data_IF_674705896820
#
_entry.id   IF_674705896820
#
_cell.length_a   1.000
_cell.length_b   1.000
_cell.length_c   1.000
_cell.angle_alpha   90.00
_cell.angle_beta   90.00
_cell.angle_gamma   90.00
#
_symmetry.space_group_name_H-M   'P 1'
#
loop_
_entity.id
_entity.type
_entity.pdbx_description
1 polymer ?
#
# COMPACT_ATOMS: atom_id res chain seq x y z
N UNK A 1 18.59 12.50 -13.83
CA UNK A 1 18.21 12.09 -15.01
C UNK A 1 16.69 11.29 -15.16
N UNK A 2 16.39 10.85 -14.40
CA UNK A 2 15.37 10.03 -13.86
C UNK A 2 14.54 10.81 -14.10
N UNK A 3 14.53 11.45 -13.05
CA UNK A 3 13.38 11.97 -12.01
C UNK A 3 12.96 13.34 -13.09
N UNK A 4 14.12 14.03 -14.10
CA UNK A 4 13.80 14.08 -15.17
C UNK A 4 12.97 14.37 -16.26
N UNK A 5 13.35 12.93 -16.68
CA UNK A 5 12.64 11.79 -17.70
C UNK A 5 11.32 11.96 -17.18
N UNK A 6 10.88 11.77 -15.95
CA UNK A 6 9.77 10.96 -15.16
C UNK A 6 9.03 12.36 -15.38
N UNK A 7 9.34 13.72 -14.86
CA UNK A 7 8.64 15.26 -14.99
C UNK A 7 8.20 15.26 -16.50
N UNK A 8 9.12 15.14 -17.73
CA UNK A 8 9.05 14.85 -18.77
C UNK A 8 8.01 14.26 -19.77
N UNK A 9 7.67 13.07 -19.22
CA UNK A 9 6.89 12.11 -19.70
C UNK A 9 5.10 12.53 -18.67
N UNK A 10 5.40 13.31 -17.48
CA UNK A 10 4.12 13.24 -16.87
C UNK A 10 3.60 14.80 -17.54
N UNK A 11 4.38 15.58 -17.91
CA UNK A 11 4.46 16.75 -18.51
C UNK A 11 3.65 17.11 -20.51
N UNK A 12 4.49 15.51 -20.42
CA UNK A 12 3.84 15.18 -22.02
C UNK A 12 2.30 14.70 -22.44
N UNK A 13 2.08 15.73 -23.43
CA UNK A 13 0.20 15.32 -23.71
C UNK A 13 0.08 14.18 -24.15
N UNK A 14 0.96 13.60 -24.90
CA UNK A 14 1.06 12.29 -25.85
C UNK A 14 1.46 10.70 -25.05
N UNK A 15 1.40 11.39 -23.25
CA UNK A 15 1.99 10.52 -22.48
C UNK A 15 0.78 9.99 -21.03
N UNK A 16 -0.17 11.15 -21.29
CA UNK A 16 -0.86 11.30 -20.42
C UNK A 16 -1.99 10.30 -20.16
N UNK A 17 -2.44 9.70 -21.40
CA UNK A 17 -3.33 8.48 -21.52
C UNK A 17 -2.61 7.40 -20.18
N UNK A 18 -0.83 6.94 -20.66
CA UNK A 18 -0.32 6.07 -20.05
C UNK A 18 -0.60 6.36 -18.62
N UNK A 19 -0.26 8.14 -18.61
CA UNK A 19 -0.15 8.10 -17.12
C UNK A 19 -1.47 8.01 -16.25
N UNK A 20 -2.31 8.78 -16.73
CA UNK A 20 -2.86 7.78 -16.33
C UNK A 20 -4.03 6.90 -15.98
N UNK A 21 -3.94 5.75 -16.85
CA UNK A 21 -4.00 4.32 -17.02
C UNK A 21 -3.09 3.48 -15.76
N UNK A 22 -2.12 3.90 -15.00
CA UNK A 22 -1.35 3.81 -13.83
C UNK A 22 -2.28 3.97 -12.67
N UNK A 23 -3.57 4.29 -12.26
CA UNK A 23 -3.90 4.79 -10.98
C UNK A 23 -5.32 5.08 -11.37
N UNK A 24 -5.61 6.24 -10.40
CA UNK A 24 -7.00 6.47 -10.04
C UNK A 24 -6.91 7.64 -10.87
N UNK A 25 -8.00 8.34 -11.14
CA UNK A 25 -8.49 9.93 -11.25
C UNK A 25 -8.13 10.65 -10.00
N UNK A 26 -7.69 11.89 -9.65
CA UNK A 26 -7.96 12.74 -8.51
C UNK A 26 -10.20 12.36 -7.43
N UNK A 27 -10.61 12.49 -8.80
CA UNK A 27 -11.87 12.48 -8.18
C UNK A 27 -12.22 10.93 -7.78
N UNK A 28 -11.79 10.01 -8.12
CA UNK A 28 -12.21 8.51 -7.66
C UNK A 28 -11.09 8.20 -6.73
N UNK A 29 -10.30 8.55 -6.79
CA UNK A 29 -9.52 8.28 -5.47
C UNK A 29 -9.90 9.37 -4.17
N UNK A 30 -10.24 10.60 -4.42
CA UNK A 30 -11.48 11.15 -3.34
C UNK A 30 -12.64 10.27 -2.89
N UNK A 31 -12.75 9.61 -3.67
CA UNK A 31 -14.50 9.05 -3.31
C UNK A 31 -13.84 8.12 -2.48
N UNK A 32 -12.78 7.36 -3.05
CA UNK A 32 -12.75 6.13 -2.28
C UNK A 32 -12.15 6.77 -0.68
N UNK A 33 -11.15 7.24 -0.72
CA UNK A 33 -10.78 7.74 0.70
C UNK A 33 -12.21 8.39 1.70
N UNK A 34 -13.05 9.54 1.33
CA UNK A 34 -14.10 9.75 1.69
C UNK A 34 -15.22 8.58 2.15
N UNK A 35 -15.18 6.98 1.68
CA UNK A 35 -15.72 5.81 1.99
C UNK A 35 -14.72 5.44 3.09
N UNK A 36 -13.31 5.00 2.70
CA UNK A 36 -12.78 5.18 4.45
C UNK A 36 -13.26 5.84 5.63
N UNK A 37 -12.72 7.19 5.35
CA UNK A 37 -12.87 8.12 6.56
C UNK A 37 -14.63 8.16 6.88
N UNK A 38 -15.40 8.00 6.52
CA UNK A 38 -16.97 7.73 6.97
C UNK A 38 -16.88 5.93 7.42
N UNK A 39 -16.35 5.27 7.10
CA UNK A 39 -16.39 3.74 7.75
C UNK A 39 -15.82 3.99 8.71
N UNK A 40 -14.86 4.73 9.34
CA UNK A 40 -13.61 4.80 10.31
C UNK A 40 -14.49 5.63 11.34
N UNK A 41 -15.23 6.63 10.69
CA UNK A 41 -16.43 6.87 11.83
C UNK A 41 -17.17 6.35 12.49
N UNK A 42 -17.70 5.41 11.26
CA UNK A 42 -19.09 4.58 11.50
C UNK A 42 -18.77 3.19 13.03
N UNK A 43 -17.62 2.93 12.23
CA UNK A 43 -16.58 1.38 12.87
C UNK A 43 -15.57 1.70 13.76
N UNK A 44 -15.51 3.19 14.78
CA UNK A 44 -14.17 3.39 15.52
C UNK A 44 -14.01 2.74 16.36
N UNK A 45 -15.30 2.19 17.28
CA UNK A 45 -14.48 1.03 18.22
C UNK A 45 -13.96 -0.08 17.84
N UNK A 46 -13.83 -0.43 16.40
CA UNK A 46 -13.48 -1.86 15.97
C UNK A 46 -11.94 -1.51 15.98
N UNK A 47 -11.02 -0.26 16.08
CA UNK A 47 -9.69 0.54 16.08
C UNK A 47 -9.19 0.58 16.91
N UNK A 48 -7.85 0.59 17.02
CA UNK A 48 -7.33 1.19 18.25
C UNK A 48 -7.67 2.52 18.56
N UNK A 49 -7.67 3.50 19.99
CA UNK A 49 -8.02 3.92 20.46
C UNK A 49 -7.79 5.60 19.81
N UNK A 50 -6.23 5.51 19.58
CA UNK A 50 -4.99 6.40 19.03
C UNK A 50 -5.12 6.59 17.35
N UNK A 51 -5.54 5.60 16.57
CA UNK A 51 -6.20 5.15 15.44
C UNK A 51 -6.79 6.16 14.76
N UNK A 52 -8.18 6.33 15.57
CA UNK A 52 -9.46 7.12 15.64
C UNK A 52 -9.74 8.33 16.82
N UNK A 53 -8.47 8.71 17.11
CA UNK A 53 -8.08 10.57 17.74
C UNK A 53 -8.64 11.54 16.76
N UNK A 54 -8.91 12.29 16.95
CA UNK A 54 -9.42 13.64 16.11
C UNK A 54 -8.66 13.93 14.94
N UNK A 55 -7.47 14.58 16.31
CA UNK A 55 -6.32 15.54 15.37
C UNK A 55 -5.51 14.56 14.76
N UNK A 56 -5.03 13.17 14.51
CA UNK A 56 -4.62 12.20 13.97
C UNK A 56 -5.73 11.84 12.32
N UNK A 57 -6.91 12.18 12.66
CA UNK A 57 -7.93 11.57 11.82
C UNK A 57 -7.96 13.05 10.65
N UNK A 58 -7.88 13.77 11.22
CA UNK A 58 -7.87 15.27 10.45
C UNK A 58 -6.40 15.43 9.47
N UNK A 59 -5.46 15.23 10.76
CA UNK A 59 -4.06 15.10 9.57
C UNK A 59 -4.11 14.03 8.51
N UNK A 60 -4.10 12.73 8.60
CA UNK A 60 -4.25 11.45 7.97
C UNK A 60 -5.57 12.05 6.45
N UNK A 61 -6.40 12.55 7.14
CA UNK A 61 -7.47 13.25 6.07
C UNK A 61 -6.83 14.25 5.01
N UNK A 62 -5.84 15.23 5.41
CA UNK A 62 -5.26 16.04 5.17
C UNK A 62 -4.25 15.68 4.03
N UNK A 63 -3.71 14.96 4.69
CA UNK A 63 -2.38 14.75 4.03
C UNK A 63 -2.92 13.72 2.91
N UNK A 64 -3.43 12.95 3.25
CA UNK A 64 -3.77 11.62 1.99
C UNK A 64 -4.73 12.24 1.21
N UNK A 65 -5.84 13.05 1.46
CA UNK A 65 -6.10 14.24 0.47
C UNK A 65 -5.39 15.01 -0.79
N UNK A 66 -4.70 15.58 -0.18
CA UNK A 66 -3.17 16.07 -0.56
C UNK A 66 -3.03 14.90 -1.93
N UNK A 67 -2.29 13.86 -1.48
CA UNK A 67 -1.81 12.35 -2.26
C UNK A 67 -2.42 11.91 -3.02
N UNK A 68 -3.95 12.26 -2.48
CA UNK A 68 -5.04 11.56 -3.86
C UNK A 68 -4.76 12.44 -5.21
N UNK A 69 -4.59 13.56 -5.08
CA UNK A 69 -4.14 13.99 -6.64
C UNK A 69 -2.58 13.69 -7.00
N UNK A 70 -2.01 12.38 -6.58
CA UNK A 70 -0.99 11.99 -7.68
C UNK A 70 -0.87 10.63 -7.23
N UNK A 71 -2.33 9.89 -7.08
CA UNK A 71 -2.29 8.43 -7.19
C UNK A 71 -1.82 7.87 -8.69
N UNK A 72 -1.98 8.08 -9.83
CA UNK A 72 -0.96 7.63 -11.32
C UNK A 72 0.13 8.42 -11.45
N UNK A 73 0.54 9.16 -10.64
CA UNK A 73 1.94 9.74 -11.10
C UNK A 73 2.58 8.56 -10.30
N UNK A 74 1.98 8.86 -8.75
CA UNK A 74 3.12 7.55 -8.12
C UNK A 74 3.12 6.42 -8.80
N UNK A 75 2.36 5.81 -8.86
CA UNK A 75 2.50 4.13 -9.51
C UNK A 75 3.09 4.66 -10.88
N UNK A 76 3.08 5.35 -11.70
CA UNK A 76 3.60 5.53 -12.88
C UNK A 76 5.50 5.60 -12.84
N UNK A 77 5.58 6.86 -11.00
CA UNK A 77 7.03 6.59 -11.05
C UNK A 77 8.29 5.09 -10.55
N UNK A 78 6.82 4.24 -10.38
CA UNK A 78 7.94 2.76 -10.01
C UNK A 78 7.91 1.92 -11.39
N UNK A 79 6.95 2.05 -12.35
CA UNK A 79 7.26 1.89 -13.43
C UNK A 79 8.80 2.60 -14.52
N UNK A 80 8.86 3.47 -14.29
CA UNK A 80 10.20 4.18 -14.77
C UNK A 80 11.79 3.21 -14.55
N UNK A 81 11.69 2.70 -13.55
CA UNK A 81 12.83 1.84 -13.60
C UNK A 81 12.89 1.05 -13.87
N UNK A 82 13.51 0.48 -14.70
CA UNK A 82 13.86 -1.27 -15.77
C UNK A 82 14.14 -2.24 -14.36
N UNK A 83 15.09 -1.61 -13.35
CA UNK A 83 15.74 -2.57 -12.62
C UNK A 83 14.23 -2.98 -11.39
N UNK A 84 13.26 -1.92 -11.51
CA UNK A 84 12.24 -2.51 -10.35
C UNK A 84 11.44 -3.21 -11.17
N UNK A 85 11.16 -3.96 -12.68
CA UNK A 85 10.88 -4.49 -12.55
C UNK A 85 10.99 -6.05 -13.01
N UNK A 86 9.96 -7.00 -12.09
CA UNK A 86 10.47 -8.77 -11.41
C UNK A 86 9.33 -9.63 -12.09
N UNK A 87 9.17 -10.39 -12.28
CA UNK A 87 8.00 -11.43 -12.32
C UNK A 87 8.15 -11.59 -11.55
N UNK A 88 6.81 -11.07 -10.55
CA UNK A 88 6.47 -10.98 -9.37
C UNK A 88 5.22 -10.95 -9.05
N UNK A 89 4.82 -11.96 -7.95
CA UNK A 89 3.88 -12.28 -7.34
C UNK A 89 2.71 -10.98 -6.48
N UNK A 90 1.42 -10.73 -7.07
CA UNK A 90 0.87 -9.39 -6.85
C UNK A 90 0.50 -9.29 -5.28
N UNK A 91 -0.03 -10.25 -4.63
CA UNK A 91 -0.68 -10.82 -3.42
C UNK A 91 0.56 -11.87 -2.97
N UNK A 92 1.69 -11.49 -2.82
CA UNK A 92 2.65 -12.06 -1.69
C UNK A 92 2.07 -12.09 -0.38
N UNK A 93 0.99 -12.28 0.02
CA UNK A 93 0.88 -11.89 1.60
C UNK A 93 0.84 -13.63 2.23
N UNK A 94 0.91 -13.50 3.50
CA UNK A 94 1.26 -14.72 4.26
C UNK A 94 0.51 -16.02 4.39
N UNK A 95 -1.04 -15.69 3.40
CA UNK A 95 -1.74 -16.80 3.15
C UNK A 95 -1.38 -17.12 1.77
N UNK A 96 -0.55 -16.64 1.01
CA UNK A 96 -0.25 -16.94 -0.05
C UNK A 96 1.71 -17.98 -0.34
N UNK A 97 2.14 -17.63 1.38
CA UNK A 97 3.26 -18.38 1.83
C UNK A 97 3.20 -19.53 1.88
N UNK A 98 4.03 -20.77 1.67
CA UNK A 98 4.14 -21.63 2.13
C UNK A 98 5.75 -21.89 2.63
N UNK A 99 5.85 -22.38 3.85
CA UNK A 99 6.77 -22.94 4.40
C UNK A 99 7.03 -24.18 5.09
N UNK A 100 8.40 -24.19 4.96
CA UNK A 100 8.64 -25.78 5.52
C UNK A 100 10.00 -25.70 6.05
N UNK A 101 10.31 -26.46 6.78
CA UNK A 101 11.93 -26.83 7.07
C UNK A 101 12.46 -27.57 6.50
N UNK A 102 13.82 -27.70 6.18
CA UNK A 102 14.89 -28.48 5.22
C UNK A 102 15.25 -29.59 5.97
N UNK A 103 15.91 -30.12 5.41
CA UNK A 103 16.77 -31.35 6.17
C UNK A 103 18.20 -30.82 7.03
N UNK A 104 18.04 -29.70 7.35
CA UNK A 104 18.90 -28.97 8.18
C UNK A 104 18.10 -28.27 9.15
N UNK A 105 16.67 -28.54 9.43
CA UNK A 105 16.38 -27.44 10.17
C UNK A 105 15.62 -26.29 9.43
N UNK A 106 16.60 -25.78 8.30
CA UNK A 106 16.41 -24.23 8.19
C UNK A 106 15.18 -23.87 7.46
N UNK A 107 14.21 -22.86 8.22
CA UNK A 107 12.84 -22.35 7.52
C UNK A 107 13.25 -21.68 5.73
N UNK A 108 12.83 -22.75 4.98
CA UNK A 108 12.37 -22.30 3.54
C UNK A 108 10.94 -21.65 3.33
N UNK A 109 11.01 -20.79 2.19
CA UNK A 109 9.74 -20.42 1.75
C UNK A 109 9.36 -20.65 0.26
N UNK A 110 8.03 -20.56 -0.12
CA UNK A 110 7.69 -20.55 -1.34
C UNK A 110 6.55 -19.81 -1.24
N UNK A 111 5.94 -19.95 -2.64
CA UNK A 111 5.00 -19.02 -3.15
C UNK A 111 3.89 -19.77 -3.58
N UNK A 112 2.41 -19.52 -3.19
CA UNK A 112 1.56 -20.27 -4.31
C UNK A 112 0.56 -19.60 -4.03
N UNK A 113 -0.74 -19.67 -5.50
CA UNK A 113 -1.12 -18.84 -5.81
C UNK A 113 -0.82 -17.95 -7.32
N UNK A 114 0.05 -19.00 -8.15
CA UNK A 114 0.63 -18.06 -8.79
C UNK A 114 0.45 -17.50 -10.22
N UNK A 115 -0.61 -16.57 -10.07
CA UNK A 115 -0.83 -15.21 -10.62
C UNK A 115 0.06 -14.36 -10.47
N UNK A 116 1.44 -14.99 -11.57
CA UNK A 116 2.49 -13.46 -11.77
C UNK A 116 2.17 -12.33 -12.53
N UNK A 117 2.76 -11.22 -12.24
CA UNK A 117 2.99 -10.29 -13.35
C UNK A 117 4.18 -9.88 -13.74
N UNK A 118 4.18 -9.37 -14.81
CA UNK A 118 5.60 -8.21 -15.13
C UNK A 118 5.30 -7.04 -14.22
N UNK A 119 5.65 -6.57 -12.97
CA UNK A 119 5.08 -5.38 -12.17
C UNK A 119 6.69 -5.18 -11.52
N UNK A 120 6.78 -3.58 -11.23
CA UNK A 120 7.44 -2.92 -10.24
C UNK A 120 7.63 -3.92 -8.86
N UNK A 121 8.90 -4.02 -8.09
CA UNK A 121 9.10 -4.61 -6.71
C UNK A 121 8.95 -3.89 -5.67
N UNK A 122 8.73 -2.51 -5.84
CA UNK A 122 8.10 -1.65 -4.77
C UNK A 122 6.40 -1.50 -4.76
N UNK A 123 5.87 -1.99 -6.39
CA UNK A 123 4.72 -2.14 -6.07
C UNK A 123 4.01 -3.61 -5.15
N UNK A 124 4.94 -4.48 -5.71
CA UNK A 124 4.61 -5.61 -4.75
C UNK A 124 5.14 -5.93 -3.23
N UNK A 125 5.78 -5.17 -2.89
CA UNK A 125 6.25 -5.05 -1.58
C UNK A 125 4.95 -4.36 -0.60
N UNK A 126 4.70 -3.09 -1.30
CA UNK A 126 3.51 -2.80 -0.52
C UNK A 126 2.44 -3.52 -0.57
N UNK A 127 2.00 -4.17 -1.79
CA UNK A 127 1.08 -5.06 -1.67
C UNK A 127 0.91 -6.17 -0.82
N UNK A 128 2.13 -7.03 -0.56
CA UNK A 128 2.68 -7.80 0.12
C UNK A 128 2.26 -7.81 1.69
N UNK A 129 2.52 -6.25 2.22
CA UNK A 129 2.88 -5.97 3.11
C UNK A 129 1.57 -5.50 4.38
N UNK A 130 0.52 -5.18 3.22
CA UNK A 130 -0.55 -4.56 3.35
C UNK A 130 -1.88 -5.70 4.52
N UNK A 131 -1.18 -6.85 4.50
CA UNK A 131 -1.76 -7.88 5.53
C UNK A 131 -1.09 -7.69 6.71
N UNK A 132 0.11 -7.40 6.76
CA UNK A 132 0.53 -7.58 8.16
C UNK A 132 0.19 -7.03 9.44
N UNK A 133 0.37 -7.42 10.99
CA UNK A 133 0.07 -6.78 11.92
C UNK A 133 1.13 -5.26 12.00
N UNK A 134 0.45 -4.13 12.24
CA UNK A 134 1.08 -2.75 12.62
C UNK A 134 2.45 -2.90 13.11
N UNK A 135 2.32 -3.53 14.49
CA UNK A 135 4.10 -3.41 15.54
C UNK A 135 4.54 -4.52 14.93
N UNK A 136 4.96 -5.46 13.49
CA UNK A 136 5.93 -5.87 12.86
C UNK A 136 6.34 -5.20 11.78
N UNK A 137 5.30 -4.21 11.11
CA UNK A 137 5.85 -3.52 10.79
C UNK A 137 6.76 -2.22 10.71
N UNK A 138 5.85 -1.74 11.67
CA UNK A 138 6.81 -0.70 12.75
C UNK A 138 8.52 -1.08 13.10
N UNK A 139 8.37 -2.59 13.43
CA UNK A 139 9.88 -2.83 14.32
C UNK A 139 10.60 -3.13 12.51
N UNK A 140 9.87 -3.84 11.46
CA UNK A 140 10.67 -4.70 10.43
C UNK A 140 10.88 -4.19 9.24
N UNK A 141 10.29 -3.45 9.20
CA UNK A 141 9.81 -2.64 7.37
C UNK A 141 10.75 -2.33 6.98
N UNK A 142 11.92 -1.90 7.52
CA UNK A 142 13.41 -1.53 6.95
C UNK A 142 14.15 -2.64 6.72
N UNK A 143 14.06 -3.15 8.39
CA UNK A 143 14.93 -4.47 7.92
C UNK A 143 14.69 -5.47 6.57
N UNK A 144 13.12 -5.81 6.72
CA UNK A 144 12.38 -6.22 5.34
C UNK A 144 12.72 -5.53 4.28
N UNK A 145 13.24 -4.55 3.98
CA UNK A 145 13.43 -3.93 2.39
C UNK A 145 15.05 -4.14 2.46
N UNK A 146 15.90 -4.38 3.73
CA UNK A 146 17.04 -3.95 3.34
C UNK A 146 17.52 -5.73 2.98
N UNK A 147 16.62 -6.89 3.50
CA UNK A 147 16.49 -8.33 3.41
C UNK A 147 16.50 -8.37 1.60
N UNK A 148 15.34 -7.66 1.17
CA UNK A 148 15.10 -8.09 -0.13
C UNK A 148 16.04 -7.28 -1.42
N UNK A 149 16.69 -6.44 -0.50
CA UNK A 149 18.12 -5.91 -1.63
C UNK A 149 18.99 -6.83 -1.71
N UNK A 150 19.45 -7.70 -0.38
CA UNK A 150 20.79 -8.65 0.00
C UNK A 150 19.82 -10.12 -1.21
N UNK A 151 18.75 -10.40 -0.98
CA UNK A 151 18.08 -11.08 -1.81
C UNK A 151 18.13 -11.07 -3.44
N UNK A 152 17.95 -9.94 -3.45
CA UNK A 152 17.78 -9.41 -4.77
C UNK A 152 19.20 -9.25 -5.63
N UNK A 153 20.10 -8.80 -5.19
CA UNK A 153 21.47 -8.55 -5.39
C UNK A 153 21.79 -9.70 -5.47
N UNK A 154 21.79 -10.87 -4.71
CA UNK A 154 22.56 -12.37 -4.54
C UNK A 154 21.52 -13.57 -5.66
N UNK A 155 20.32 -12.63 -5.80
CA UNK A 155 19.33 -14.03 -6.70
C UNK A 155 20.04 -13.08 -8.47
N UNK A 156 19.74 -11.78 -8.52
CA UNK A 156 19.74 -11.60 -9.82
C UNK A 156 21.28 -10.14 -10.20
N UNK A 157 21.99 -10.41 -9.25
CA UNK A 157 23.45 -9.86 -9.28
C UNK A 157 23.19 -8.47 -9.99
N UNK A 158 22.06 -8.11 -9.43
CA UNK A 158 22.42 -6.00 -9.55
C UNK A 158 21.52 -5.86 -7.88
N UNK A 159 22.56 -4.46 -7.88
CA UNK A 159 22.96 -3.76 -6.70
C UNK A 159 21.87 -2.66 -6.66
N UNK A 160 20.22 -2.47 -5.87
CA UNK A 160 19.35 -2.13 -5.59
C UNK A 160 20.26 -0.47 -5.07
N UNK A 161 19.50 0.88 -5.19
CA UNK A 161 19.76 1.54 -3.94
C UNK A 161 18.77 1.79 -2.89
N UNK A 162 19.00 1.67 -1.80
CA UNK A 162 17.88 1.19 -0.53
C UNK A 162 17.10 2.94 -0.56
N UNK A 163 17.83 3.81 -0.55
CA UNK A 163 16.96 4.96 -0.44
C UNK A 163 16.09 5.23 -1.51
N UNK A 164 16.57 4.98 -2.83
CA UNK A 164 15.33 4.89 -4.21
C UNK A 164 14.30 3.71 -3.62
N UNK A 165 15.09 2.77 -3.68
CA UNK A 165 13.69 1.38 -3.31
C UNK A 165 12.53 1.71 -2.47
N UNK A 166 13.31 2.13 -0.87
CA UNK A 166 12.16 2.42 -0.02
C UNK A 166 11.21 4.05 -0.08
N UNK A 167 11.87 4.97 -0.82
CA UNK A 167 10.96 6.18 -1.29
C UNK A 167 9.61 5.48 -2.17
N UNK A 168 10.06 4.72 -2.82
CA UNK A 168 8.91 3.82 -4.25
C UNK A 168 8.40 3.11 -3.60
N UNK A 169 8.91 2.32 -2.83
CA UNK A 169 8.21 1.53 -1.88
C UNK A 169 6.36 2.17 -0.43
N UNK A 170 7.08 3.27 -0.33
CA UNK A 170 6.52 4.33 0.30
C UNK A 170 5.23 5.00 -0.54
N UNK A 171 5.28 5.35 -1.73
CA UNK A 171 5.04 5.61 -2.88
C UNK A 171 4.01 4.68 -2.91
N UNK A 172 4.19 3.42 -3.18
CA UNK A 172 3.12 3.04 -3.63
C UNK A 172 2.05 2.36 -2.37
N UNK A 173 2.62 2.14 -1.17
CA UNK A 173 1.82 2.26 -0.03
C UNK A 173 0.92 3.32 -0.02
N UNK A 174 1.45 4.49 -0.44
CA UNK A 174 0.17 5.95 -0.58
C UNK A 174 -0.64 5.41 -1.43
N UNK A 175 -0.58 4.96 -2.26
CA UNK A 175 -1.12 4.55 -3.65
C UNK A 175 -2.23 3.25 -3.87
N UNK A 176 -1.73 2.42 -3.03
CA UNK A 176 -2.41 1.07 -2.56
C UNK A 176 -3.64 2.08 -1.89
N UNK A 177 -3.42 2.71 -0.92
CA UNK A 177 -4.29 2.95 0.16
C UNK A 177 -5.71 3.14 -0.46
N UNK A 178 -5.70 3.76 -1.98
CA UNK A 178 -7.05 4.12 -2.23
C UNK A 178 -7.73 3.15 -2.82
N UNK A 179 -7.08 2.06 -3.36
CA UNK A 179 -7.50 0.89 -3.90
C UNK A 179 -8.15 -0.05 -2.67
N UNK A 180 -7.56 -0.16 -1.60
CA UNK A 180 -7.54 -0.61 -0.38
C UNK A 180 -9.35 0.27 -0.01
N UNK A 181 -9.24 1.13 0.11
CA UNK A 181 -10.57 2.11 0.26
C UNK A 181 -11.42 1.83 -0.65
N UNK A 182 -11.52 1.71 -1.50
CA UNK A 182 -12.37 0.95 -2.41
C UNK A 182 -13.23 0.29 -1.90
N UNK A 183 -12.22 -0.96 -1.27
CA UNK A 183 -12.77 -2.40 -0.67
C UNK A 183 -13.80 -2.18 0.06
N UNK A 184 -13.67 -0.95 1.09
CA UNK A 184 -15.08 -0.60 1.71
C UNK A 184 -16.60 -0.44 1.32
N UNK A 185 -16.63 -0.45 -0.02
CA UNK A 185 -17.37 -0.60 -1.42
C UNK A 185 -18.47 -2.23 -0.51
N UNK A 186 -17.13 -3.24 -0.77
CA UNK A 186 -17.15 -4.52 -0.82
C UNK A 186 -18.15 -4.83 0.61
N UNK A 187 -17.20 -3.98 1.37
CA UNK A 187 -17.36 -4.98 2.59
C UNK A 187 -18.59 -4.37 3.63
N UNK A 188 -18.80 -3.07 2.56
CA UNK A 188 -20.70 -2.36 3.26
C UNK A 188 -21.91 -3.64 2.58
N UNK A 189 -21.25 -4.06 0.99
CA UNK A 189 -22.53 -5.13 0.73
C UNK A 189 -22.42 -6.24 1.68
N UNK A 190 -21.55 -6.75 2.21
CA UNK A 190 -21.35 -8.00 3.35
C UNK A 190 -21.81 -7.95 4.57
N UNK A 191 -21.61 -6.63 5.31
CA UNK A 191 -21.97 -6.41 6.40
C UNK A 191 -22.58 -5.02 5.90
N UNK A 192 -23.51 -4.27 6.27
CA UNK A 192 -24.84 -3.43 6.47
C UNK A 192 -23.80 -2.57 7.52
N UNK A 193 -24.03 -1.30 6.87
CA UNK A 193 -22.82 -0.12 8.12
C UNK A 193 -24.23 -0.03 8.88
N UNK A 194 -25.37 -0.29 9.18
CA UNK A 194 -25.51 -0.07 10.17
C UNK A 194 -25.79 -1.30 11.87
N UNK A 195 -25.11 -2.37 10.64
CA UNK A 195 -25.05 -3.56 11.76
C UNK A 195 -23.66 -3.26 12.38
N UNK A 196 -22.96 -2.45 11.80
CA UNK A 196 -21.28 -2.49 12.50
C UNK A 196 -21.39 -2.28 14.69
N UNK A 197 -22.49 -1.26 14.53
CA UNK A 197 -22.85 -0.85 15.90
C UNK A 197 -22.74 -2.12 17.03
N UNK A 198 -23.05 -3.30 16.51
CA UNK A 198 -23.44 -4.43 17.11
C UNK A 198 -21.85 -5.20 17.15
N UNK A 199 -21.32 -5.10 16.72
CA UNK A 199 -20.19 -6.16 15.99
C UNK A 199 -19.36 -5.35 17.28
N UNK A 200 -18.32 -6.57 18.08
CA UNK A 200 -17.95 -5.90 19.20
C UNK A 200 -16.07 -5.66 18.62
N UNK A 201 -15.44 -6.66 18.17
CA UNK A 201 -14.01 -6.67 18.23
C UNK A 201 -13.97 -7.77 16.52
N UNK A 202 -12.60 -7.21 16.35
CA UNK A 202 -11.98 -8.60 15.18
C UNK A 202 -12.55 -10.22 14.78
N UNK A 203 -12.54 -10.48 16.17
CA UNK A 203 -13.20 -12.08 16.14
C UNK A 203 -14.23 -12.26 16.30
N UNK A 204 -15.61 -11.03 16.20
CA UNK A 204 -16.78 -11.21 15.97
C UNK A 204 -17.39 -11.68 15.10
N UNK A 205 -18.34 -13.12 15.09
CA UNK A 205 -18.52 -14.04 13.98
C UNK A 205 -18.87 -13.37 12.63
N UNK A 206 -19.52 -12.00 12.88
CA UNK A 206 -19.63 -11.51 11.39
C UNK A 206 -18.58 -10.95 10.37
N UNK A 207 -17.26 -10.94 11.29
CA UNK A 207 -16.38 -10.65 10.40
C UNK A 207 -15.55 -11.99 10.55
N UNK A 208 -15.51 -12.63 11.49
CA UNK A 208 -14.45 -13.65 11.41
C UNK A 208 -14.61 -14.99 10.34
N UNK A 209 -15.97 -15.11 10.45
CA UNK A 209 -16.87 -16.47 9.20
C UNK A 209 -16.28 -15.49 7.90
N UNK A 210 -16.01 -14.53 7.69
CA UNK A 210 -16.51 -13.67 6.17
C UNK A 210 -14.95 -13.11 5.63
N UNK A 211 -14.15 -14.03 4.83
CA UNK A 211 -12.61 -14.07 4.65
C UNK A 211 -12.44 -12.30 4.13
N UNK A 212 -13.07 -12.27 3.49
CA UNK A 212 -13.10 -10.63 2.53
C UNK A 212 -13.27 -9.24 4.03
N UNK A 213 -13.66 -9.86 5.17
CA UNK A 213 -14.36 -8.95 6.23
C UNK A 213 -13.09 -8.55 6.81
N UNK A 214 -12.41 -9.50 6.97
CA UNK A 214 -10.96 -9.72 7.84
C UNK A 214 -10.09 -8.93 7.18
N UNK A 215 -9.76 -9.55 5.55
CA UNK A 215 -9.03 -8.79 5.21
C UNK A 215 -8.78 -7.40 5.18
N UNK A 216 -10.14 -7.04 4.44
CA UNK A 216 -10.56 -5.44 4.76
C UNK A 216 -10.08 -4.90 6.00
N UNK A 217 -9.99 -5.12 6.88
CA UNK A 217 -10.17 -4.93 8.40
C UNK A 217 -8.84 -4.53 8.70
N UNK A 218 -7.72 -5.84 8.51
CA UNK A 218 -6.81 -5.52 8.53
C UNK A 218 -6.06 -4.75 7.55
N UNK A 219 -6.30 -4.56 6.71
CA UNK A 219 -5.80 -3.40 5.45
C UNK A 219 -6.21 -2.09 6.09
N UNK A 220 -7.60 -1.74 6.77
CA UNK A 220 -7.40 -0.53 7.16
C UNK A 220 -6.51 -0.13 8.32
N UNK A 221 -6.91 -0.79 9.25
CA UNK A 221 -5.83 -0.92 10.72
C UNK A 221 -4.58 -0.75 10.30
N UNK A 222 -3.75 -1.39 9.36
CA UNK A 222 -2.25 -1.57 8.96
C UNK A 222 -2.04 0.35 8.15
N UNK A 223 -2.77 0.29 7.16
CA UNK A 223 -3.12 1.94 6.79
C UNK A 223 -3.07 3.25 7.79
N UNK A 224 -4.00 3.31 8.70
CA UNK A 224 -4.03 4.03 10.15
C UNK A 224 -2.67 4.21 11.03
N UNK A 225 -2.39 2.75 11.02
CA UNK A 225 -1.27 2.74 12.03
C UNK A 225 0.26 3.41 11.15
N UNK A 226 -0.05 2.78 10.23
CA UNK A 226 1.24 2.98 8.67
C UNK A 226 1.33 4.38 9.25
N UNK A 227 0.08 5.56 8.55
CA UNK A 227 0.46 7.13 8.99
C UNK A 227 0.56 7.32 9.95
N UNK A 228 0.38 6.95 10.97
CA UNK A 228 0.57 7.32 12.30
C UNK A 228 2.25 7.57 12.61
N UNK A 229 2.88 6.14 11.96
CA UNK A 229 4.01 6.10 12.89
C UNK A 229 4.97 5.97 11.48
N UNK A 230 4.66 5.14 10.43
CA UNK A 230 5.93 5.36 9.29
C UNK A 230 5.75 5.95 7.84
N UNK A 231 4.33 6.93 7.87
CA UNK A 231 3.99 7.87 7.13
C UNK A 231 4.33 8.16 5.86
N UNK A 232 4.11 7.63 5.16
CA UNK A 232 4.30 7.86 3.20
C UNK A 232 4.67 9.10 2.92
N UNK A 233 3.79 10.16 3.70
CA UNK A 233 3.35 11.55 3.48
C UNK A 233 4.89 11.99 3.09
N UNK A 234 5.59 12.10 4.29
CA UNK A 234 7.03 12.82 4.32
C UNK A 234 8.12 12.37 2.94
N UNK A 235 7.69 10.84 2.14
CA UNK A 235 8.65 10.60 1.25
C UNK A 235 7.84 11.02 -0.25
N UNK A 236 6.72 11.04 -0.53
CA UNK A 236 6.00 11.98 -1.13
C UNK A 236 5.96 13.51 -0.94
N UNK A 237 6.24 14.06 0.01
CA UNK A 237 7.17 15.68 0.16
C UNK A 237 8.36 16.00 -0.38
N UNK A 238 9.50 14.60 -0.19
CA UNK A 238 10.38 14.50 -1.12
C UNK A 238 10.43 14.29 -2.03
N UNK A 239 9.65 13.14 -2.76
CA UNK A 239 9.15 12.70 -4.23
C UNK A 239 9.31 14.07 -5.09
N UNK A 240 7.63 14.66 -4.26
CA UNK A 240 7.29 16.24 -5.54
C UNK A 240 8.59 17.40 -5.51
N UNK A 241 9.44 17.72 -4.29
CA UNK A 241 10.47 18.05 -4.43
C UNK A 241 11.46 17.69 -5.51
N UNK A 242 11.91 16.45 -5.58
CA UNK A 242 12.72 15.89 -6.13
C UNK A 242 12.31 16.01 -7.83
N UNK A 243 11.03 15.79 -8.06
CA UNK A 243 10.56 15.86 -9.32
C UNK A 243 10.04 17.16 -10.05
N UNK A 244 9.74 17.37 -8.98
CA UNK A 244 9.11 19.28 -9.38
C UNK A 244 7.60 19.36 -10.25
N UNK A 245 7.07 17.91 -10.52
CA UNK A 245 5.64 18.22 -11.02
C UNK A 245 4.71 18.76 -10.00
N UNK A 246 3.98 19.73 -11.04
CA UNK A 246 2.73 20.19 -10.32
C UNK A 246 1.73 19.66 -10.64
N UNK A 247 0.35 19.23 -10.40
CA UNK A 247 -0.87 19.44 -10.81
C UNK A 247 -1.49 20.81 -10.77
N UNK A 248 -1.73 20.80 -11.94
CA UNK A 248 -2.68 22.21 -12.39
C UNK A 248 -3.95 22.00 -11.68
#
# INVERSE_FOLDING_TARGET
>A
ERDLQFRRWTEDPGMQGLVMSTGFTPQVADGFLEMLIDFVATAKHMLPADLVEGAFMEKFTSEAKEMSKYVAEMNFYSMIFPEYHTLAHPNAQIDNGFYWADETGTVQAGLIDLGMGFMPSPVCLANAWIGAEPEMMDEHEEKLTRCFLDEYEKAGGFKLDYEALYLNVKLAHAAVLYGCSANIGTLLTVIPKKDWKDIKDRRDPQIDNLFLARCYMVQIEMFLAMWRQRSPYRHFQKWLKKTGIKRK
#
